data_IF_772401913634
#
_entry.id   IF_772401913634
#
_cell.length_a   1.000
_cell.length_b   1.000
_cell.length_c   1.000
_cell.angle_alpha   90.00
_cell.angle_beta   90.00
_cell.angle_gamma   90.00
#
_symmetry.space_group_name_H-M   'P 1'
#
loop_
_entity.id
_entity.type
_entity.pdbx_description
1 polymer ?
#
# COMPACT_ATOMS: atom_id res chain seq x y z
N UNK A 1 36.72 61.14 -57.92
CA UNK A 1 36.25 61.30 -56.58
C UNK A 1 35.56 60.27 -56.09
N UNK A 2 35.86 59.13 -55.68
CA UNK A 2 35.89 58.53 -54.10
C UNK A 2 34.74 58.45 -53.54
N UNK A 3 34.14 57.81 -52.78
CA UNK A 3 34.11 56.63 -52.02
C UNK A 3 32.86 56.09 -51.43
N UNK A 4 32.73 54.85 -50.79
CA UNK A 4 32.35 54.34 -49.78
C UNK A 4 30.17 54.34 -49.22
N UNK A 5 30.28 53.38 -49.65
CA UNK A 5 29.50 52.13 -48.84
C UNK A 5 29.20 52.26 -47.68
N UNK A 6 28.46 52.72 -46.99
CA UNK A 6 27.96 52.95 -45.48
C UNK A 6 27.03 52.19 -45.17
N UNK A 7 27.36 50.88 -44.17
CA UNK A 7 26.59 49.73 -43.29
C UNK A 7 25.54 50.01 -42.73
N UNK A 8 24.89 49.07 -42.67
CA UNK A 8 23.53 49.09 -42.20
C UNK A 8 23.70 47.84 -41.08
N UNK A 9 24.04 47.79 -40.10
CA UNK A 9 24.57 46.72 -38.76
C UNK A 9 22.58 46.82 -38.56
N UNK A 10 22.17 45.78 -38.65
CA UNK A 10 20.67 45.65 -37.87
C UNK A 10 21.48 44.47 -36.85
N UNK A 11 21.50 44.93 -35.21
CA UNK A 11 21.88 44.13 -34.73
C UNK A 11 20.45 43.47 -33.83
N UNK A 12 20.13 42.43 -34.37
CA UNK A 12 19.09 41.52 -34.22
C UNK A 12 19.18 41.17 -32.45
N UNK A 13 18.18 41.62 -31.68
CA UNK A 13 17.76 41.33 -30.27
C UNK A 13 17.87 39.57 -30.27
N UNK A 14 18.23 38.51 -30.25
CA UNK A 14 17.82 37.20 -29.41
C UNK A 14 16.98 37.45 -28.43
N UNK A 15 15.45 37.85 -28.59
CA UNK A 15 14.54 37.90 -27.22
C UNK A 15 15.03 36.21 -26.79
N UNK A 16 15.43 35.82 -25.64
CA UNK A 16 16.00 34.26 -24.87
C UNK A 16 14.70 34.22 -23.73
N UNK A 17 13.22 33.63 -24.55
CA UNK A 17 12.30 32.91 -24.26
C UNK A 17 12.87 32.06 -23.08
N UNK A 18 12.84 32.44 -22.04
CA UNK A 18 13.04 30.73 -20.95
C UNK A 18 11.74 30.18 -20.79
N UNK A 19 11.33 29.57 -21.36
CA UNK A 19 10.47 28.77 -20.78
C UNK A 19 10.72 27.88 -19.77
N UNK A 20 9.16 28.55 -19.32
CA UNK A 20 8.79 28.53 -17.61
C UNK A 20 8.53 27.00 -17.09
N UNK A 21 9.83 26.23 -17.14
CA UNK A 21 9.56 25.04 -16.32
C UNK A 21 8.39 24.44 -15.16
N UNK A 22 7.59 24.07 -15.50
CA UNK A 22 6.62 24.02 -14.69
C UNK A 22 7.05 22.53 -13.63
N UNK A 23 7.71 22.96 -12.45
CA UNK A 23 8.43 21.86 -11.73
C UNK A 23 6.77 21.31 -10.84
N UNK A 24 6.38 20.19 -11.45
CA UNK A 24 5.07 19.41 -10.64
C UNK A 24 5.74 19.51 -9.74
N UNK A 25 4.92 19.87 -8.71
CA UNK A 25 5.17 19.41 -7.10
C UNK A 25 4.52 18.29 -6.89
N UNK A 26 5.18 17.14 -6.33
CA UNK A 26 5.42 16.35 -6.14
C UNK A 26 4.41 16.08 -4.65
N UNK A 27 3.11 16.21 -4.83
CA UNK A 27 2.10 16.04 -3.82
C UNK A 27 2.68 14.89 -2.86
N UNK A 28 3.44 15.26 -1.68
CA UNK A 28 3.73 14.39 -1.03
C UNK A 28 2.68 13.64 0.13
N UNK A 29 1.84 12.95 -0.57
CA UNK A 29 0.81 12.03 0.31
C UNK A 29 1.88 11.38 0.77
N UNK A 30 1.63 11.00 1.87
CA UNK A 30 2.26 9.99 2.59
C UNK A 30 1.78 8.59 2.01
N UNK A 31 2.31 7.45 1.86
CA UNK A 31 2.09 6.35 0.79
C UNK A 31 0.88 6.04 2.51
N UNK A 32 -0.31 5.21 1.56
CA UNK A 32 -1.21 4.57 2.80
C UNK A 32 -0.22 3.39 3.41
N UNK A 33 -0.51 3.42 4.81
CA UNK A 33 -0.30 2.50 5.64
C UNK A 33 -0.50 1.75 5.21
N UNK A 34 0.60 0.65 5.27
CA UNK A 34 0.22 -0.91 4.30
C UNK A 34 0.03 -1.73 5.94
N UNK A 35 -0.86 -2.87 6.06
CA UNK A 35 -1.40 -3.43 6.90
C UNK A 35 -0.94 -4.19 7.53
N UNK A 36 0.58 -4.85 6.46
CA UNK A 36 1.56 -5.60 7.49
C UNK A 36 2.09 -4.73 8.53
N UNK A 37 2.33 -3.65 8.03
CA UNK A 37 3.05 -2.33 8.90
C UNK A 37 2.14 -2.39 10.26
N UNK A 38 1.16 -1.94 10.12
CA UNK A 38 0.12 -1.38 10.84
C UNK A 38 0.43 -2.65 12.20
N UNK A 39 0.38 -4.09 11.57
CA UNK A 39 0.64 -4.97 12.62
C UNK A 39 1.73 -5.24 13.56
N UNK A 40 3.03 -4.80 12.54
CA UNK A 40 4.30 -5.31 13.43
C UNK A 40 4.46 -4.02 14.03
N UNK A 41 3.79 -2.66 13.90
CA UNK A 41 3.73 -1.40 14.87
C UNK A 41 2.91 -1.88 16.38
N UNK A 42 1.72 -2.58 16.08
CA UNK A 42 1.12 -2.76 17.15
C UNK A 42 1.09 -4.07 18.35
N UNK A 43 1.84 -3.02 19.18
CA UNK A 43 2.54 -3.98 20.63
C UNK A 43 1.51 -4.79 21.42
N UNK A 44 0.48 -4.29 20.87
CA UNK A 44 -0.56 -5.19 21.95
C UNK A 44 -1.25 -6.31 21.01
N UNK A 45 -1.02 -6.25 19.77
CA UNK A 45 -1.50 -7.59 19.07
C UNK A 45 -0.48 -8.55 18.67
N UNK A 46 0.61 -7.92 18.52
CA UNK A 46 1.92 -9.10 18.42
C UNK A 46 3.01 -9.27 19.13
N UNK A 47 2.91 -10.45 19.39
CA UNK A 47 4.35 -10.90 20.32
C UNK A 47 5.25 -11.41 19.77
N UNK A 48 5.17 -11.97 18.41
CA UNK A 48 5.99 -12.47 17.27
C UNK A 48 6.56 -11.47 16.30
N UNK A 49 7.74 -11.55 15.71
CA UNK A 49 7.87 -10.84 14.35
C UNK A 49 6.93 -12.25 13.63
N UNK A 50 6.16 -11.96 12.93
CA UNK A 50 5.35 -12.28 11.51
C UNK A 50 6.59 -12.79 10.80
N UNK A 51 6.31 -13.83 9.78
CA UNK A 51 6.66 -14.40 8.23
C UNK A 51 6.33 -13.30 7.35
N UNK A 52 7.10 -12.71 6.73
CA UNK A 52 6.29 -11.80 5.39
C UNK A 52 6.91 -12.40 4.22
N UNK A 53 6.37 -12.72 3.22
CA UNK A 53 7.00 -13.20 1.91
C UNK A 53 6.18 -12.35 0.36
N UNK A 54 7.22 -11.60 0.19
CA UNK A 54 7.13 -10.67 -0.95
C UNK A 54 6.64 -11.49 -2.32
N UNK A 55 5.81 -11.13 -2.75
CA UNK A 55 5.71 -11.91 -4.51
C UNK A 55 5.95 -10.97 -5.25
N UNK A 56 6.66 -10.28 -5.58
CA UNK A 56 7.36 -9.43 -6.81
C UNK A 56 6.19 -9.34 -8.16
N UNK A 57 6.55 -10.70 -8.55
CA UNK A 57 6.05 -10.93 -9.72
C UNK A 57 4.35 -11.03 -9.79
N UNK A 58 3.89 -11.23 -8.64
CA UNK A 58 2.45 -11.59 -8.62
C UNK A 58 2.13 -9.99 -8.19
N UNK A 59 2.69 -9.25 -7.91
CA UNK A 59 2.21 -8.10 -6.90
C UNK A 59 1.23 -7.96 -5.76
N UNK A 60 1.78 -8.77 -4.88
CA UNK A 60 1.38 -8.85 -3.37
C UNK A 60 2.48 -9.23 -2.44
N UNK A 61 2.05 -9.10 -1.03
CA UNK A 61 2.78 -9.93 -0.08
C UNK A 61 2.10 -10.39 0.80
N UNK A 62 2.49 -11.73 1.16
CA UNK A 62 1.76 -12.78 2.42
C UNK A 62 2.28 -12.56 3.46
N UNK A 63 1.50 -11.70 4.92
CA UNK A 63 1.93 -11.97 6.10
C UNK A 63 1.50 -12.98 6.95
N UNK A 64 2.64 -13.43 7.30
CA UNK A 64 1.39 -14.52 8.67
C UNK A 64 1.98 -14.28 9.94
N UNK A 65 1.52 -14.01 11.31
CA UNK A 65 1.82 -14.26 12.10
C UNK A 65 1.00 -14.55 13.66
N UNK A 66 1.60 -15.16 14.78
CA UNK A 66 0.58 -15.31 16.05
C UNK A 66 0.54 -14.51 16.72
N UNK A 67 -0.41 -14.10 17.37
CA UNK A 67 -1.23 -13.51 18.09
C UNK A 67 -1.93 -14.37 19.35
N UNK A 68 -1.08 -14.09 20.86
CA UNK A 68 -1.48 -14.47 22.01
C UNK A 68 -1.88 -13.47 22.74
N UNK A 69 -3.32 -13.99 23.29
CA UNK A 69 -4.40 -13.21 24.09
C UNK A 69 -5.34 -14.01 24.70
N UNK A 70 -6.36 -13.38 25.20
CA UNK A 70 -7.33 -13.35 25.83
C UNK A 70 -8.07 -13.44 24.32
N UNK A 71 -8.92 -14.49 23.72
CA UNK A 71 -9.34 -14.74 22.19
C UNK A 71 -10.94 -13.86 22.01
N UNK A 72 -11.48 -13.32 23.08
CA UNK A 72 -12.76 -12.00 22.55
C UNK A 72 -11.72 -11.06 22.29
N UNK A 73 -11.21 -10.57 23.49
CA UNK A 73 -10.05 -9.18 23.21
C UNK A 73 -8.67 -9.31 21.95
N UNK A 74 -8.30 -10.58 21.73
CA UNK A 74 -7.40 -10.64 20.54
C UNK A 74 -8.89 -10.50 19.07
N UNK A 75 -9.39 -10.87 19.20
CA UNK A 75 -10.94 -11.04 18.02
C UNK A 75 -11.51 -9.57 18.04
N UNK A 76 -11.20 -8.79 19.12
CA UNK A 76 -11.99 -7.20 19.21
C UNK A 76 -10.70 -6.49 18.53
N UNK A 77 -9.66 -6.57 19.10
CA UNK A 77 -8.31 -5.63 18.42
C UNK A 77 -8.04 -6.50 17.13
N UNK A 78 -8.28 -7.31 16.74
CA UNK A 78 -8.26 -7.87 15.39
C UNK A 78 -8.82 -6.72 14.35
N UNK A 79 -10.40 -6.95 14.85
CA UNK A 79 -11.56 -6.14 14.10
C UNK A 79 -11.35 -5.06 13.84
N UNK A 80 -11.05 -4.27 15.30
CA UNK A 80 -10.39 -2.81 15.32
C UNK A 80 -9.22 -2.25 14.34
N UNK A 81 -8.21 -2.71 14.21
CA UNK A 81 -7.34 -2.79 13.46
C UNK A 81 -7.44 -2.81 12.03
N UNK A 82 -8.05 -3.76 11.83
CA UNK A 82 -8.81 -3.99 10.08
C UNK A 82 -9.55 -3.02 9.81
N UNK A 83 -11.02 -2.40 10.85
CA UNK A 83 -10.77 -1.79 10.33
C UNK A 83 -10.44 -0.34 10.24
N UNK A 84 -9.83 0.26 11.48
CA UNK A 84 -8.61 1.34 11.02
C UNK A 84 -8.01 1.53 9.96
N UNK A 85 -7.15 0.43 9.96
CA UNK A 85 -6.42 0.16 8.27
C UNK A 85 -7.08 0.67 7.08
N UNK A 86 -8.10 -0.10 7.31
CA UNK A 86 -8.83 0.03 5.97
C UNK A 86 -9.59 1.45 5.42
N UNK A 87 -10.07 2.02 6.54
CA UNK A 87 -10.46 3.40 6.65
C UNK A 87 -9.30 4.25 5.97
N UNK A 88 -8.22 4.28 6.64
CA UNK A 88 -7.21 5.22 6.21
C UNK A 88 -6.50 5.07 4.96
N UNK A 89 -7.08 3.94 4.30
CA UNK A 89 -6.74 3.21 2.82
C UNK A 89 -7.92 4.22 1.93
N UNK A 90 -8.76 4.91 2.46
CA UNK A 90 -10.16 5.04 1.87
C UNK A 90 -10.98 3.78 0.92
N UNK A 91 -11.14 2.81 1.95
CA UNK A 91 -11.22 1.32 2.01
C UNK A 91 -12.74 1.32 2.37
N UNK A 92 -13.35 0.12 2.41
CA UNK A 92 -14.31 -0.09 2.98
C UNK A 92 -14.54 -1.78 3.44
N UNK A 93 -14.64 -2.26 4.39
CA UNK A 93 -14.38 -3.92 4.62
C UNK A 93 -15.54 -4.21 4.86
N UNK A 94 -15.70 -5.68 3.57
CA UNK A 94 -16.88 -6.47 3.19
C UNK A 94 -15.75 -8.09 3.43
N UNK A 95 -17.24 -8.53 4.18
CA UNK A 95 -16.21 -10.31 4.88
C UNK A 95 -15.05 -9.59 5.65
N UNK A 96 -13.75 -10.24 4.67
CA UNK A 96 -12.26 -10.24 5.15
C UNK A 96 -11.35 -9.14 4.46
N UNK A 97 -11.85 -8.67 3.48
CA UNK A 97 -11.17 -7.73 2.44
C UNK A 97 -11.45 -6.26 2.61
N UNK A 98 -9.96 -5.54 2.58
CA UNK A 98 -10.56 -4.35 2.50
C UNK A 98 -10.79 -3.61 0.95
N UNK A 99 -11.46 -2.84 0.73
CA UNK A 99 -11.71 -2.76 -0.78
C UNK A 99 -11.58 -1.28 -1.22
N UNK A 100 -11.12 -0.62 -1.87
CA UNK A 100 -11.09 0.71 -2.11
C UNK A 100 -12.23 1.09 -2.86
N UNK A 101 -12.68 2.48 -2.29
CA UNK A 101 -14.07 2.83 -2.70
C UNK A 101 -14.37 3.20 -3.81
N UNK A 102 -13.08 3.75 -4.47
CA UNK A 102 -13.00 4.74 -5.67
C UNK A 102 -13.36 3.44 -6.94
N UNK A 103 -12.35 2.72 -6.85
CA UNK A 103 -12.22 1.06 -7.84
C UNK A 103 -12.43 0.40 -7.84
N UNK A 104 -12.95 -0.38 -6.52
CA UNK A 104 -13.56 -1.48 -6.36
C UNK A 104 -12.79 -2.44 -6.13
N UNK A 105 -11.04 -2.07 -6.40
CA UNK A 105 -10.01 -3.16 -6.18
C UNK A 105 -9.62 -3.45 -4.64
N UNK A 106 -9.34 -5.00 -4.59
CA UNK A 106 -8.73 -5.38 -3.05
C UNK A 106 -7.78 -4.47 -3.01
N UNK A 107 -7.79 -4.08 -1.63
CA UNK A 107 -6.28 -3.67 -0.81
C UNK A 107 -5.60 -4.48 -0.11
N UNK A 108 -6.17 -5.30 0.50
CA UNK A 108 -5.50 -5.96 1.44
C UNK A 108 -7.03 -7.20 1.69
N UNK A 109 -6.80 -8.48 2.32
CA UNK A 109 -7.27 -9.47 3.02
C UNK A 109 -6.75 -9.92 4.36
N UNK A 110 -7.30 -9.72 5.20
CA UNK A 110 -6.77 -10.26 6.35
C UNK A 110 -8.05 -11.10 7.29
N UNK A 111 -7.59 -12.09 7.40
CA UNK A 111 -7.92 -13.06 8.63
C UNK A 111 -7.31 -13.58 9.91
N UNK A 112 -8.61 -13.58 10.39
CA UNK A 112 -8.03 -14.65 11.96
C UNK A 112 -8.21 -15.80 11.82
N UNK A 113 -7.40 -16.48 11.82
CA UNK A 113 -7.28 -18.44 11.87
C UNK A 113 -7.37 -18.58 13.20
N UNK A 114 -8.28 -19.86 14.01
CA UNK A 114 -8.21 -20.33 15.18
C UNK A 114 -7.41 -21.29 15.12
N UNK A 115 -6.11 -21.36 15.98
CA UNK A 115 -5.20 -22.34 16.47
C UNK A 115 -5.34 -22.86 17.56
N UNK A 116 -5.08 -24.15 17.51
CA UNK A 116 -5.29 -25.09 18.63
C UNK A 116 -4.03 -25.38 19.75
N UNK A 117 -2.96 -24.64 19.60
CA UNK A 117 -2.01 -24.40 20.64
C UNK A 117 -2.12 -23.47 21.28
N UNK A 118 -1.63 -23.66 22.70
CA UNK A 118 -1.72 -22.92 23.87
C UNK A 118 -0.76 -21.65 23.70
N UNK A 119 -0.66 -20.18 23.88
CA UNK A 119 0.86 -19.59 24.02
C UNK A 119 1.36 -20.11 25.40
N UNK A 120 2.69 -19.24 26.01
CA UNK A 120 2.40 -19.49 27.47
C UNK A 120 1.66 -18.64 28.20
N UNK A 121 1.63 -19.36 29.33
CA UNK A 121 0.27 -19.06 30.33
C UNK A 121 -1.05 -19.40 30.24
N UNK A 122 -1.32 -20.44 29.37
CA UNK A 122 -2.80 -21.08 28.66
C UNK A 122 -3.63 -19.78 27.71
N UNK A 123 -2.95 -19.22 27.48
CA UNK A 123 -3.38 -17.90 26.85
C UNK A 123 -4.02 -18.70 25.05
N UNK A 124 -5.41 -18.08 24.40
CA UNK A 124 -5.55 -18.70 23.03
C UNK A 124 -4.68 -17.99 22.30
N UNK A 125 -3.96 -18.95 21.10
CA UNK A 125 -3.54 -18.74 19.72
C UNK A 125 -4.03 -18.29 18.99
N UNK A 126 -3.86 -17.49 17.75
CA UNK A 126 -4.14 -17.51 16.62
C UNK A 126 -3.68 -16.94 15.70
N UNK A 127 -3.68 -17.41 14.50
CA UNK A 127 -2.71 -16.69 13.30
C UNK A 127 -3.51 -15.53 12.77
N UNK A 128 -3.15 -14.19 12.60
CA UNK A 128 -3.48 -14.06 11.53
C UNK A 128 -2.75 -14.81 10.04
N UNK A 129 -3.71 -14.21 9.13
CA UNK A 129 -3.24 -13.94 7.92
C UNK A 129 -3.57 -13.11 7.07
N UNK A 130 -2.44 -12.58 6.23
CA UNK A 130 -2.90 -11.59 5.48
C UNK A 130 -2.19 -11.62 4.03
N UNK A 131 -3.12 -10.80 2.66
CA UNK A 131 -2.78 -10.71 1.69
C UNK A 131 -2.92 -9.50 1.19
N UNK A 132 -1.69 -8.58 1.05
CA UNK A 132 -1.98 -7.31 0.84
C UNK A 132 -1.25 -6.97 -0.35
N UNK A 133 -1.96 -6.41 -1.47
CA UNK A 133 -1.23 -5.47 -2.87
C UNK A 133 -0.12 -4.82 -1.98
N UNK A 134 1.13 -5.19 -3.09
CA UNK A 134 2.13 -4.55 -2.92
C UNK A 134 2.12 -2.64 -3.10
N UNK A 135 2.54 -1.99 -2.11
CA UNK A 135 2.57 -0.60 -2.02
C UNK A 135 2.70 0.03 -3.81
N UNK A 136 1.57 0.81 -3.44
CA UNK A 136 0.85 1.79 -5.21
C UNK A 136 1.58 1.75 -5.86
N UNK A 137 3.12 2.60 -5.26
CA UNK A 137 4.03 3.16 -5.98
C UNK A 137 4.49 3.06 -7.04
N UNK A 138 4.95 1.30 -7.18
CA UNK A 138 5.14 1.35 -8.45
C UNK A 138 4.92 -0.07 -8.77
N UNK A 139 3.72 -0.99 -9.47
CA UNK A 139 3.09 -1.96 -9.25
C UNK A 139 2.68 -1.74 -10.93
N UNK A 140 2.83 -2.63 -12.06
CA UNK A 140 2.99 -2.78 -13.05
C UNK A 140 1.26 -2.84 -13.82
N UNK A 141 0.64 -3.00 -14.81
CA UNK A 141 -0.58 -3.16 -15.03
C UNK A 141 -0.92 -4.93 -15.23
N UNK A 142 0.48 -5.53 -15.64
CA UNK A 142 0.45 -6.70 -15.81
C UNK A 142 0.31 -7.34 -14.04
N UNK A 143 1.01 -6.51 -12.58
CA UNK A 143 0.82 -7.05 -11.56
C UNK A 143 -0.17 -7.13 -10.83
N UNK A 144 -0.72 -5.89 -11.49
CA UNK A 144 -2.47 -5.83 -10.81
C UNK A 144 -2.93 -6.66 -11.22
N UNK A 145 -3.23 -7.22 -12.53
CA UNK A 145 -4.18 -7.78 -12.84
C UNK A 145 -3.58 -9.24 -12.08
N UNK A 146 -2.42 -9.79 -11.83
CA UNK A 146 -1.83 -11.10 -11.51
C UNK A 146 -2.44 -10.82 -10.06
N UNK A 147 -2.11 -9.76 -9.05
CA UNK A 147 -2.74 -9.59 -7.64
C UNK A 147 -4.46 -10.04 -7.66
N UNK A 148 -5.12 -9.17 -9.14
CA UNK A 148 -6.25 -9.41 -8.86
C UNK A 148 -6.90 -11.02 -9.23
N UNK A 149 -6.23 -11.62 -9.82
CA UNK A 149 -6.46 -13.09 -9.47
C UNK A 149 -6.52 -13.98 -8.18
N UNK A 150 -5.08 -13.34 -8.35
CA UNK A 150 -4.95 -13.97 -6.81
C UNK A 150 -6.07 -13.89 -5.48
N UNK A 151 -6.15 -12.34 -5.70
CA UNK A 151 -7.81 -12.35 -4.48
C UNK A 151 -8.57 -12.83 -5.25
N UNK A 152 -9.64 -13.25 -6.41
CA UNK A 152 -10.26 -13.52 -6.79
C UNK A 152 -10.23 -15.45 -6.68
N UNK A 153 -9.17 -15.72 -6.28
CA UNK A 153 -8.88 -16.86 -6.06
C UNK A 153 -9.11 -17.46 -3.97
N UNK A 154 -8.76 -15.88 -3.85
CA UNK A 154 -9.10 -16.18 -2.17
C UNK A 154 -10.54 -15.35 -1.97
N UNK A 155 -11.59 -15.55 -2.68
CA UNK A 155 -12.85 -15.08 -2.57
C UNK A 155 -13.22 -13.71 -2.30
N UNK A 156 -11.95 -12.69 -3.13
CA UNK A 156 -12.54 -11.72 -3.78
C UNK A 156 -13.73 -11.47 -4.86
N UNK A 157 -14.84 -10.98 -4.72
CA UNK A 157 -15.89 -11.03 -5.68
C UNK A 157 -16.31 -9.27 -5.99
#
# INVERSE_FOLDING_TARGET
MKSIVSYLVKAGLLTMACASSAVYAVENNPAPMSFVRAIETDTQLVQHQGLVIYHPTLGFVNYEATLCGAKEKTEQAFKQLVTSVCSEQQGRVESNWCIDTKSNAPLFNAELGSFVMTCQDGEYSSIIHVLEALPSVKISAEQRNNWLQVATSFGYL
#
